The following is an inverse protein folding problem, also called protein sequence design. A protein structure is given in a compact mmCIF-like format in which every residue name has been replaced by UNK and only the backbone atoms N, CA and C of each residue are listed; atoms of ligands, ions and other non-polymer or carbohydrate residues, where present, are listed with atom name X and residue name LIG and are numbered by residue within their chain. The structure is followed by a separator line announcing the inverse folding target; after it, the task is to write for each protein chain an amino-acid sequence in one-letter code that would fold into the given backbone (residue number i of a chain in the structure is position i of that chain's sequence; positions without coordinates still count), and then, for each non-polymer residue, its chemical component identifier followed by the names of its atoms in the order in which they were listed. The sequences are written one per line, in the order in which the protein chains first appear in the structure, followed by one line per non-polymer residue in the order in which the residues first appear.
data_IF_334777476706
#
_entry.id   IF_334777476706
#
_cell.length_a   1.000
_cell.length_b   1.000
_cell.length_c   1.000
_cell.angle_alpha   90.00
_cell.angle_beta   90.00
_cell.angle_gamma   90.00
#
_symmetry.space_group_name_H-M   'P 1'
#
loop_
_entity.id
_entity.type
_entity.pdbx_description
1 polymer ?
#
# COMPACT_ATOMS: atom_id res chain seq x y z
N UNK A 1 19.02 -9.59 15.74
CA UNK A 1 18.21 -8.97 15.83
C UNK A 1 17.62 -8.46 14.50
N UNK A 2 16.54 -9.03 13.82
CA UNK A 2 16.98 -9.15 12.16
C UNK A 2 14.91 -9.58 12.03
N UNK A 3 14.61 -10.02 12.77
CA UNK A 3 12.97 -10.18 13.17
C UNK A 3 12.02 -8.75 12.82
N UNK A 4 12.80 -7.36 13.34
CA UNK A 4 11.41 -6.36 12.76
C UNK A 4 11.26 -5.68 11.72
N UNK A 5 12.52 -5.77 10.86
CA UNK A 5 12.01 -5.11 9.29
C UNK A 5 11.36 -6.61 8.76
N UNK A 6 11.79 -7.98 8.49
CA UNK A 6 10.77 -8.66 8.00
C UNK A 6 9.50 -8.76 8.78
N UNK A 7 8.70 -9.00 10.08
CA UNK A 7 7.55 -8.40 10.67
C UNK A 7 6.70 -6.97 9.69
N UNK A 8 7.64 -5.54 9.77
CA UNK A 8 7.15 -4.84 9.10
C UNK A 8 6.89 -4.81 7.82
N UNK A 9 7.83 -5.38 6.96
CA UNK A 9 6.89 -5.65 5.47
C UNK A 9 6.41 -6.34 5.27
N UNK A 10 5.83 -7.41 6.49
CA UNK A 10 4.88 -8.52 6.58
C UNK A 10 3.04 -7.39 6.80
N UNK A 11 3.52 -6.81 7.62
CA UNK A 11 2.46 -6.00 8.34
C UNK A 11 2.11 -4.74 7.53
N UNK A 12 2.98 -4.15 6.77
CA UNK A 12 2.97 -3.18 5.31
C UNK A 12 1.94 -4.44 4.38
N UNK A 13 2.34 -5.11 3.80
CA UNK A 13 1.66 -6.55 3.00
C UNK A 13 0.27 -6.37 3.22
N UNK A 14 0.13 -6.75 4.34
CA UNK A 14 -0.90 -7.07 4.98
C UNK A 14 -2.27 -5.76 5.17
N UNK A 15 -1.49 -5.11 5.40
CA UNK A 15 -2.45 -3.53 5.02
C UNK A 15 -2.67 -3.14 3.83
N UNK A 16 -1.48 -3.21 2.99
CA UNK A 16 -2.00 -2.83 1.37
C UNK A 16 -2.99 -3.61 0.90
N UNK A 17 -2.91 -5.23 1.08
CA UNK A 17 -4.19 -6.77 0.79
C UNK A 17 -5.22 -6.29 0.91
N UNK A 18 -5.33 -5.68 2.39
CA UNK A 18 -7.24 -5.48 2.86
C UNK A 18 -7.48 -3.93 1.99
N UNK A 19 -6.19 -2.70 1.42
CA UNK A 19 -6.78 -2.02 1.08
C UNK A 19 -7.16 -2.41 -0.53
N UNK A 20 -6.51 -3.27 -0.98
CA UNK A 20 -7.11 -3.93 -2.60
C UNK A 20 -8.60 -4.65 -2.45
N UNK A 21 -8.59 -4.93 -1.24
CA UNK A 21 -9.87 -5.79 -1.10
C UNK A 21 -10.96 -5.03 -0.65
N UNK A 22 -10.89 -3.98 0.01
CA UNK A 22 -11.60 -2.54 0.35
C UNK A 22 -12.06 -1.63 -1.08
N UNK A 23 -10.55 -1.49 -1.46
CA UNK A 23 -10.53 -0.89 -2.89
C UNK A 23 -12.04 -1.86 -3.95
N UNK A 24 -11.65 -2.74 -4.40
CA UNK A 24 -12.37 -3.62 -5.13
C UNK A 24 -13.81 -4.12 -4.53
N UNK A 25 -14.41 -3.59 -3.81
CA UNK A 25 -15.51 -3.64 -2.97
C UNK A 25 -16.30 -2.17 -2.94
N UNK A 26 -15.28 -0.96 -3.33
CA UNK A 26 -16.00 0.34 -3.52
C UNK A 26 -16.62 1.03 -1.90
N UNK A 27 -15.39 0.01 -0.96
CA UNK A 27 -15.59 0.14 0.56
C UNK A 27 -15.18 1.80 0.92
N UNK A 28 -15.75 2.52 0.85
CA UNK A 28 -14.94 4.06 1.31
C UNK A 28 -14.36 4.38 2.32
N UNK A 29 -15.48 4.32 3.53
CA UNK A 29 -15.17 3.96 4.92
C UNK A 29 -13.88 3.25 5.32
N UNK A 30 -13.95 1.80 4.65
CA UNK A 30 -13.02 1.13 4.83
C UNK A 30 -11.79 1.02 4.19
N UNK A 31 -11.74 1.79 3.49
CA UNK A 31 -10.54 2.20 2.46
C UNK A 31 -9.56 3.42 3.14
N UNK A 32 -10.46 4.38 4.09
CA UNK A 32 -9.99 5.36 5.17
C UNK A 32 -9.23 4.97 5.74
N UNK A 33 -9.85 3.69 6.72
CA UNK A 33 -9.20 3.09 8.05
C UNK A 33 -8.17 1.99 7.14
N UNK A 34 -8.06 2.14 6.08
CA UNK A 34 -7.00 1.32 5.15
C UNK A 34 -5.50 2.09 5.10
N UNK A 35 -6.34 3.34 4.83
CA UNK A 35 -5.04 4.39 4.06
C UNK A 35 -4.46 4.97 5.89
N UNK A 36 -5.36 4.79 6.90
CA UNK A 36 -4.22 5.06 8.39
C UNK A 36 -3.43 3.72 8.57
N UNK A 37 -3.98 2.66 8.49
CA UNK A 37 -3.07 1.12 8.75
C UNK A 37 -1.76 1.09 8.15
N UNK A 38 -2.13 1.45 6.74
CA UNK A 38 -0.86 1.73 5.70
C UNK A 38 0.35 2.60 6.45
N UNK A 39 -0.31 3.79 6.32
CA UNK A 39 0.63 5.11 6.65
C UNK A 39 1.47 4.71 8.20
N UNK A 40 0.40 3.68 8.77
CA UNK A 40 1.41 3.41 10.18
C UNK A 40 2.35 2.32 9.79
N UNK A 41 1.91 0.90 9.17
CA UNK A 41 3.23 0.53 8.89
C UNK A 41 4.45 0.55 7.83
N UNK A 42 3.85 1.66 7.28
CA UNK A 42 4.40 2.63 6.31
C UNK A 42 6.35 3.27 7.62
N UNK A 43 5.57 3.84 8.18
CA UNK A 43 6.56 4.72 9.14
C UNK A 43 7.22 3.64 9.83
N UNK A 44 6.31 2.24 10.74
CA UNK A 44 7.16 1.29 11.21
C UNK A 44 8.24 0.49 10.33
N UNK A 45 8.13 0.37 9.13
CA UNK A 45 8.85 -0.04 8.30
C UNK A 45 10.42 0.97 8.06
N UNK A 46 9.74 2.55 8.26
CA UNK A 46 11.03 3.24 8.20
C UNK A 46 11.75 3.28 9.30
N UNK A 47 11.40 3.33 10.29
CA UNK A 47 11.88 2.96 11.84
C UNK A 47 12.86 1.58 11.70
N UNK A 48 12.26 0.67 11.07
CA UNK A 48 13.02 -0.71 10.93
C UNK A 48 14.27 -0.29 9.83
N UNK A 49 14.13 0.33 9.09
CA UNK A 49 15.19 0.73 8.00
C UNK A 49 16.41 1.34 8.83
N UNK A 50 15.86 2.42 10.06
CA UNK A 50 16.78 3.20 10.45
C UNK A 50 17.59 2.73 11.56
N UNK A 51 17.59 1.39 12.34
CA UNK A 51 17.90 1.19 13.40
C UNK A 51 18.92 0.34 13.26
N UNK A 52 19.38 0.25 11.54
CA UNK A 52 20.92 -0.21 11.67
C UNK A 52 21.22 -0.91 10.07
N UNK A 53 22.08 -1.43 9.89
CA UNK A 53 22.51 -2.51 8.91
C UNK A 53 21.58 -3.80 8.94
N UNK A 54 20.58 -4.13 8.05
CA UNK A 54 19.77 -4.94 7.66
C UNK A 54 20.44 -5.68 6.77
N UNK A 55 20.31 -7.48 7.18
CA UNK A 55 21.03 -8.70 6.58
C UNK A 55 19.74 -8.96 5.72
N UNK A 56 20.16 -9.41 4.47
CA UNK A 56 18.84 -9.67 3.53
C UNK A 56 18.87 -11.19 3.19
N UNK A 57 17.87 -11.69 4.08
CA UNK A 57 17.34 -13.08 3.99
C UNK A 57 16.43 -13.25 3.09
N UNK A 58 16.63 -14.73 2.43
CA UNK A 58 15.84 -14.52 1.36
C UNK A 58 14.19 -14.95 1.69
N UNK A 59 13.83 -15.08 3.24
CA UNK A 59 12.58 -14.95 3.49
C UNK A 59 12.44 -13.21 3.36
N UNK A 60 13.09 -12.33 3.73
CA UNK A 60 12.98 -11.00 3.48
C UNK A 60 12.10 -10.62 1.83
N UNK A 61 13.24 -11.15 1.18
CA UNK A 61 13.16 -10.65 -0.04
C UNK A 61 12.31 -11.12 -0.68
N UNK A 62 11.10 -12.58 -0.57
CA UNK A 62 10.40 -12.89 -1.21
C UNK A 62 9.30 -12.35 -0.82
N UNK A 63 8.80 -11.47 0.62
CA UNK A 63 8.23 -11.10 1.28
C UNK A 63 8.29 -9.98 0.45
N UNK A 64 8.86 -8.96 0.24
CA UNK A 64 9.02 -7.49 -0.21
C UNK A 64 8.82 -7.79 -1.82
N UNK A 65 8.96 -9.00 -2.36
CA UNK A 65 8.49 -9.14 -3.57
C UNK A 65 7.19 -9.57 -3.98
N UNK A 66 6.57 -9.85 -2.45
CA UNK A 66 4.80 -9.84 -2.38
C UNK A 66 3.86 -8.94 -2.03
N UNK A 67 4.91 -7.73 -1.39
CA UNK A 67 4.27 -6.25 -1.07
C UNK A 67 4.37 -6.00 -2.19
N UNK A 68 5.36 -6.31 -3.33
CA UNK A 68 5.19 -5.14 -4.48
C UNK A 68 4.30 -5.65 -5.38
N UNK A 69 3.56 -7.03 -5.29
CA UNK A 69 2.71 -7.83 -5.92
C UNK A 69 1.30 -6.97 -6.10
N UNK A 70 1.09 -6.45 -4.31
CA UNK A 70 0.11 -5.97 -3.78
C UNK A 70 -0.10 -4.60 -4.15
N UNK A 71 1.50 -3.62 -4.26
CA UNK A 71 1.28 -2.19 -4.46
C UNK A 71 0.88 -2.46 -6.12
N UNK A 72 0.98 -2.87 -6.66
CA UNK A 72 0.75 -3.00 -8.15
C UNK A 72 -0.48 -3.77 -8.36
N UNK A 73 -1.02 -4.36 -7.96
CA UNK A 73 -2.46 -4.43 -7.76
C UNK A 73 -3.42 -3.43 -7.11
N UNK A 74 -2.51 -2.66 -6.53
CA UNK A 74 -3.46 -1.74 -6.14
C UNK A 74 -3.36 -0.01 -6.37
N UNK A 75 -2.80 -0.10 -7.48
CA UNK A 75 -2.24 0.73 -8.47
C UNK A 75 -3.52 0.50 -9.73
N UNK A 76 -3.50 -0.82 -9.98
CA UNK A 76 -4.21 -1.16 -11.32
C UNK A 76 -5.23 -0.99 -10.82
N UNK A 77 -6.13 -1.18 -9.52
CA UNK A 77 -7.72 -0.49 -8.99
C UNK A 77 -7.83 0.68 -9.20
N UNK A 78 -7.03 1.66 -8.59
CA UNK A 78 -6.65 2.88 -8.01
C UNK A 78 -6.67 3.30 -9.90
N UNK A 79 -6.23 3.10 -10.51
CA UNK A 79 -6.06 3.89 -12.16
C UNK A 79 -7.49 2.96 -12.53
N UNK A 80 -8.18 1.82 -12.50
CA UNK A 80 -9.61 1.52 -13.23
C UNK A 80 -10.38 2.20 -12.65
N UNK A 81 -10.41 2.75 -11.23
CA UNK A 81 -11.60 3.54 -10.46
C UNK A 81 -11.72 5.13 -10.65
N UNK A 82 -10.19 5.69 -11.09
CA UNK A 82 -10.06 6.94 -11.40
C UNK A 82 -10.31 6.95 -12.94
N UNK A 83 -10.50 5.94 -13.94
CA UNK A 83 -10.90 6.14 -14.94
C UNK A 83 -12.16 5.96 -15.41
N UNK A 84 -12.89 5.31 -14.50
CA UNK A 84 -14.43 5.65 -14.17
C UNK A 84 -14.78 6.35 -13.58
N UNK A 85 -14.22 7.13 -12.59
CA UNK A 85 -14.89 8.43 -12.09
C UNK A 85 -14.71 9.74 -13.24
N UNK A 86 -13.17 9.52 -14.01
CA UNK A 86 -13.27 10.66 -15.34
C UNK A 86 -14.50 10.51 -16.55
N UNK A 87 -14.50 9.82 -17.04
CA UNK A 87 -15.34 9.16 -17.83
C UNK A 87 -17.13 9.28 -17.10
N UNK A 88 -17.44 9.67 -15.50
CA UNK A 88 -18.87 10.22 -15.08
C UNK A 88 -18.96 11.18 -15.10
N UNK A 89 -17.65 12.07 -14.81
CA UNK A 89 -17.35 13.71 -14.82
C UNK A 89 -16.54 13.89 -15.22
N UNK A 90 -15.96 14.57 -16.31
CA UNK A 90 -15.10 14.59 -17.13
C UNK A 90 -14.71 16.01 -16.51
N UNK A 91 -15.33 16.72 -15.65
CA UNK A 91 -14.62 18.16 -14.85
C UNK A 91 -14.12 17.93 -13.91
N UNK A 92 -14.11 16.58 -13.26
CA UNK A 92 -13.07 16.16 -12.19
C UNK A 92 -11.99 16.30 -12.30
N UNK A 93 -10.70 16.75 -11.67
CA UNK A 93 -9.71 17.35 -11.47
C UNK A 93 -9.06 15.94 -11.57
N UNK A 94 -7.95 15.97 -12.41
CA UNK A 94 -7.06 14.69 -12.66
C UNK A 94 -6.69 14.49 -11.64
N UNK A 95 -6.71 13.09 -10.43
CA UNK A 95 -6.06 12.71 -9.74
C UNK A 95 -5.17 11.29 -9.81
N UNK A 96 -4.00 11.55 -9.33
CA UNK A 96 -3.08 10.85 -9.44
C UNK A 96 -3.03 10.60 -8.15
N UNK A 97 -2.50 8.97 -8.16
CA UNK A 97 -2.25 7.60 -6.73
C UNK A 97 -1.14 8.07 -6.10
N UNK A 98 -0.80 8.48 -5.60
CA UNK A 98 0.18 8.18 -4.57
C UNK A 98 0.76 7.21 -4.39
N UNK A 99 2.42 6.92 -4.24
CA UNK A 99 2.76 5.60 -3.38
C UNK A 99 2.23 5.13 -2.09
N UNK A 100 2.34 6.58 -1.50
CA UNK A 100 1.31 6.28 -0.02
C UNK A 100 -0.03 6.22 0.25
N UNK A 101 -0.59 5.88 -0.97
CA UNK A 101 -1.70 5.79 -0.67
C UNK A 101 -2.87 6.91 -1.14
N UNK A 102 -2.07 8.10 -1.38
CA UNK A 102 -3.22 9.71 -0.75
C UNK A 102 -3.24 10.28 -2.33
N UNK A 103 -4.57 9.79 -2.63
CA UNK A 103 -4.46 10.78 -3.93
C UNK A 103 -4.29 12.75 -3.88
N UNK A 104 -3.89 12.90 -5.37
CA UNK A 104 -3.26 14.26 -5.18
C UNK A 104 -3.59 14.90 -6.81
#
# INVERSE_FOLDING_TARGET
MSNGLLGAVERLRAATTRQVEAARRLAGSELESCNQARADALFELRLALEEGPVAITPALRDEVRRLRMEERRLEAVARAVLGVVERIDPTWPAVTYGRSGDLR
#
